data_IF_279715373426
#
_entry.id   IF_279715373426
#
_cell.length_a   1.000
_cell.length_b   1.000
_cell.length_c   1.000
_cell.angle_alpha   90.00
_cell.angle_beta   90.00
_cell.angle_gamma   90.00
#
_symmetry.space_group_name_H-M   'P 1'
#
loop_
_entity.id
_entity.type
_entity.pdbx_description
1 polymer ?
#
# COMPACT_ATOMS: atom_id res chain seq x y z
N UNK A 1 70.63 -59.88 36.33
CA UNK A 1 70.73 -61.56 36.14
C UNK A 1 69.59 -62.48 36.23
N UNK A 2 69.85 -63.36 35.43
CA UNK A 2 68.83 -63.94 34.94
C UNK A 2 68.00 -63.74 34.01
N UNK A 3 68.08 -64.52 32.60
CA UNK A 3 67.39 -65.43 31.79
C UNK A 3 66.06 -65.94 32.42
N UNK A 4 64.75 -66.72 31.87
CA UNK A 4 65.24 -67.21 30.87
C UNK A 4 63.68 -67.95 30.51
N UNK A 5 63.25 -67.99 29.64
CA UNK A 5 63.02 -68.99 28.09
C UNK A 5 62.20 -70.07 28.69
N UNK A 6 61.06 -70.29 28.25
CA UNK A 6 60.50 -71.59 28.41
C UNK A 6 59.20 -71.64 27.18
N UNK A 7 58.98 -71.90 25.55
CA UNK A 7 58.65 -72.85 25.10
C UNK A 7 57.38 -73.37 25.16
N UNK A 8 56.16 -72.99 24.29
CA UNK A 8 56.90 -74.34 22.73
C UNK A 8 56.07 -74.10 21.77
N UNK A 9 56.58 -74.41 20.91
CA UNK A 9 56.38 -74.84 19.25
C UNK A 9 55.01 -75.44 19.17
N UNK A 10 54.52 -74.90 18.15
CA UNK A 10 54.50 -75.07 16.41
C UNK A 10 52.69 -76.23 16.49
N UNK A 11 52.09 -75.24 15.85
CA UNK A 11 51.12 -75.97 14.40
C UNK A 11 50.82 -74.38 13.18
N UNK A 12 51.02 -74.65 12.41
CA UNK A 12 50.40 -73.31 11.16
C UNK A 12 49.76 -74.46 10.74
N UNK A 13 48.06 -73.86 10.47
CA UNK A 13 47.31 -74.08 8.99
C UNK A 13 46.99 -72.86 8.97
N UNK A 14 47.47 -72.60 7.75
CA UNK A 14 46.57 -71.77 6.77
C UNK A 14 45.97 -71.03 6.38
N UNK A 15 45.70 -69.72 7.09
CA UNK A 15 44.82 -68.40 6.57
C UNK A 15 43.76 -69.03 5.13
N UNK A 16 42.81 -69.47 5.54
CA UNK A 16 42.11 -68.54 4.29
C UNK A 16 41.08 -67.41 4.66
N UNK A 17 41.18 -66.17 4.26
CA UNK A 17 40.93 -65.13 4.63
C UNK A 17 39.56 -64.93 4.04
N UNK A 18 38.32 -65.43 4.63
CA UNK A 18 37.16 -64.89 3.76
C UNK A 18 36.97 -63.63 4.04
N UNK A 19 36.70 -62.59 3.15
CA UNK A 19 36.39 -61.34 3.23
C UNK A 19 35.34 -60.86 3.68
N UNK A 20 35.01 -60.40 5.32
CA UNK A 20 34.13 -60.01 5.59
C UNK A 20 33.09 -59.16 5.33
N UNK A 21 31.58 -58.94 5.10
CA UNK A 21 30.62 -58.36 4.91
C UNK A 21 30.96 -57.04 5.89
N UNK A 22 30.81 -55.56 5.09
CA UNK A 22 31.03 -54.21 6.43
C UNK A 22 29.95 -54.19 6.93
N UNK A 23 29.92 -54.15 8.43
CA UNK A 23 28.80 -53.91 9.26
C UNK A 23 27.17 -52.61 8.57
N UNK A 24 26.29 -53.15 8.91
CA UNK A 24 25.23 -51.67 8.40
C UNK A 24 25.86 -50.42 8.76
N UNK A 25 25.83 -49.21 7.89
CA UNK A 25 25.86 -48.04 8.46
C UNK A 25 24.59 -47.68 9.15
N UNK A 26 24.64 -47.31 10.41
CA UNK A 26 24.11 -46.29 11.29
C UNK A 26 23.67 -45.03 10.51
N UNK A 27 22.29 -44.84 10.21
CA UNK A 27 21.41 -44.05 9.07
C UNK A 27 21.95 -42.55 10.20
N UNK A 28 22.22 -41.97 9.39
CA UNK A 28 22.41 -40.36 10.47
C UNK A 28 20.94 -39.94 10.56
N UNK A 29 20.31 -39.65 11.75
CA UNK A 29 19.20 -38.78 12.17
C UNK A 29 19.63 -37.64 10.99
N UNK A 30 19.03 -37.46 9.88
CA UNK A 30 18.91 -35.87 9.60
C UNK A 30 18.19 -34.74 10.32
N UNK A 31 19.20 -34.20 10.63
CA UNK A 31 19.21 -32.83 11.53
C UNK A 31 17.78 -31.91 10.72
N UNK A 32 16.62 -32.15 10.68
CA UNK A 32 15.48 -30.80 10.08
C UNK A 32 16.82 -29.74 9.89
N UNK A 33 16.85 -29.25 8.59
CA UNK A 33 17.51 -27.80 8.49
C UNK A 33 16.59 -26.76 8.96
N UNK A 34 17.08 -26.12 10.25
CA UNK A 34 16.12 -24.81 10.31
C UNK A 34 15.71 -24.36 9.44
N UNK A 35 14.58 -24.10 8.77
CA UNK A 35 13.96 -23.79 7.75
C UNK A 35 14.84 -21.69 7.94
N UNK A 36 15.49 -21.44 7.37
CA UNK A 36 16.37 -20.38 7.39
C UNK A 36 14.81 -19.43 6.55
N UNK A 37 13.82 -18.80 7.13
CA UNK A 37 13.36 -17.61 6.01
C UNK A 37 14.21 -16.85 5.61
N UNK A 38 14.54 -17.28 4.49
CA UNK A 38 15.13 -16.41 2.82
C UNK A 38 13.67 -16.14 2.83
N UNK A 39 13.42 -14.50 3.19
CA UNK A 39 12.82 -13.38 2.40
C UNK A 39 12.76 -13.57 1.38
N UNK A 40 12.34 -14.17 0.37
CA UNK A 40 12.51 -14.22 -1.33
C UNK A 40 11.73 -13.06 -0.77
N UNK A 41 12.27 -11.95 -2.22
CA UNK A 41 10.89 -10.73 -3.13
C UNK A 41 10.17 -11.06 -3.67
N UNK A 42 9.44 -12.27 -3.11
CA UNK A 42 8.07 -12.55 -3.58
C UNK A 42 7.39 -11.43 -3.98
N UNK A 43 7.24 -10.24 -4.64
CA UNK A 43 6.27 -9.89 -5.40
C UNK A 43 5.09 -10.67 -5.19
N UNK A 44 3.77 -9.92 -4.38
CA UNK A 44 2.65 -10.25 -4.11
C UNK A 44 1.68 -10.80 -5.24
N UNK A 45 0.95 -11.53 -5.22
CA UNK A 45 -0.10 -11.66 -6.38
C UNK A 45 -0.89 -10.32 -6.52
N UNK A 46 -0.47 -9.41 -6.05
CA UNK A 46 -1.18 -8.30 -6.03
C UNK A 46 0.22 -7.20 -7.14
N UNK A 47 0.75 -7.84 -8.17
CA UNK A 47 2.36 -7.35 -8.59
C UNK A 47 2.22 -7.53 -9.84
N UNK A 48 1.50 -7.96 -10.83
CA UNK A 48 1.21 -8.68 -12.17
C UNK A 48 0.73 -7.15 -12.65
N UNK A 49 0.85 -6.57 -14.01
CA UNK A 49 -0.66 -6.76 -14.76
C UNK A 49 -1.05 -7.55 -15.07
N UNK A 50 -2.23 -7.38 -14.26
CA UNK A 50 -3.49 -8.15 -14.13
C UNK A 50 -3.64 -9.22 -15.75
N UNK A 51 -3.34 -10.11 -15.22
CA UNK A 51 -3.60 -11.30 -16.84
C UNK A 51 -5.21 -11.37 -16.97
N UNK A 52 -5.37 -11.72 -17.92
CA UNK A 52 -7.11 -11.43 -18.13
C UNK A 52 -8.04 -12.74 -17.72
N UNK A 53 -7.25 -13.43 -16.36
CA UNK A 53 -7.84 -14.07 -14.83
C UNK A 53 -7.46 -12.99 -13.85
N UNK A 54 -8.11 -11.97 -14.40
CA UNK A 54 -8.05 -10.98 -12.83
C UNK A 54 -9.29 -11.34 -12.15
N UNK A 55 -9.01 -10.81 -10.69
CA UNK A 55 -10.11 -10.94 -9.89
C UNK A 55 -10.89 -9.55 -10.23
N UNK A 56 -12.21 -10.26 -10.20
CA UNK A 56 -13.18 -8.98 -10.21
C UNK A 56 -13.91 -8.24 -9.17
N UNK A 57 -14.52 -7.47 -9.09
CA UNK A 57 -15.16 -7.16 -8.22
C UNK A 57 -16.76 -7.82 -7.65
N UNK A 58 -16.48 -8.45 -8.87
CA UNK A 58 -17.75 -9.54 -8.41
C UNK A 58 -17.96 -10.86 -9.35
N UNK A 59 -17.04 -11.79 -8.60
CA UNK A 59 -16.86 -13.06 -8.85
C UNK A 59 -17.89 -13.92 -9.85
N UNK A 60 -17.55 -14.17 -11.12
CA UNK A 60 -18.63 -14.65 -12.09
C UNK A 60 -19.47 -14.02 -13.18
N UNK A 61 -19.05 -12.02 -13.10
CA UNK A 61 -19.08 -11.52 -14.05
C UNK A 61 -17.98 -11.70 -15.20
N UNK A 62 -18.50 -10.99 -16.21
CA UNK A 62 -17.77 -10.35 -17.59
C UNK A 62 -17.25 -8.94 -16.99
N UNK A 63 -15.75 -9.18 -17.17
CA UNK A 63 -15.35 -7.26 -17.43
C UNK A 63 -15.58 -6.90 -18.92
N UNK A 64 -16.26 -5.28 -18.55
CA UNK A 64 -16.49 -4.56 -19.34
C UNK A 64 -15.58 -4.44 -20.36
N UNK A 65 -15.72 -4.19 -22.02
CA UNK A 65 -14.57 -4.36 -23.05
C UNK A 65 -13.48 -3.47 -22.92
N UNK A 66 -13.96 -1.61 -22.09
CA UNK A 66 -12.88 -0.84 -21.96
C UNK A 66 -11.90 -1.18 -20.81
N UNK A 67 -12.22 -2.18 -20.11
CA UNK A 67 -11.01 -2.18 -18.96
C UNK A 67 -10.96 -3.83 -19.27
N UNK A 68 -9.38 -3.49 -19.75
CA UNK A 68 -8.42 -4.54 -20.07
C UNK A 68 -7.40 -4.85 -18.82
N UNK A 69 -7.26 -4.41 -18.02
CA UNK A 69 -6.26 -4.91 -16.84
C UNK A 69 -4.82 -4.32 -16.54
N UNK A 70 -5.16 -3.26 -17.77
CA UNK A 70 -3.78 -2.50 -18.09
C UNK A 70 -3.77 -1.19 -17.14
N UNK A 71 -4.55 -0.86 -16.64
CA UNK A 71 -4.97 0.01 -15.60
C UNK A 71 -4.74 -0.26 -14.35
N UNK A 72 -4.18 0.40 -12.89
CA UNK A 72 -3.85 0.44 -12.06
C UNK A 72 -4.78 0.38 -11.27
N UNK A 73 -5.08 -0.95 -10.53
CA UNK A 73 -6.86 -1.32 -9.53
C UNK A 73 -7.89 -1.38 -10.77
N UNK A 74 -7.36 -2.21 -11.53
CA UNK A 74 -8.74 -2.59 -12.50
C UNK A 74 -9.10 -3.90 -12.15
N UNK A 75 -10.74 -3.43 -11.06
CA UNK A 75 -11.26 -5.26 -10.88
C UNK A 75 -12.35 -5.08 -11.70
N UNK A 76 -12.70 -4.74 -12.97
CA UNK A 76 -13.88 -4.40 -13.94
C UNK A 76 -14.93 -4.06 -13.11
N UNK A 77 -15.15 -3.35 -12.18
CA UNK A 77 -15.73 -2.09 -11.70
C UNK A 77 -15.74 -1.21 -12.65
N UNK A 78 -17.02 -0.93 -13.77
CA UNK A 78 -17.77 0.23 -14.07
C UNK A 78 -19.30 -0.16 -14.48
N UNK A 79 -20.04 -0.75 -12.97
CA UNK A 79 -21.77 -1.00 -13.73
C UNK A 79 -22.85 0.17 -14.18
N UNK A 80 -21.65 1.15 -14.38
CA UNK A 80 -22.68 2.57 -15.11
C UNK A 80 -22.29 2.91 -16.26
N UNK A 81 -20.80 2.63 -17.07
CA UNK A 81 -20.59 2.48 -18.23
C UNK A 81 -20.09 4.17 -17.98
N UNK A 82 -19.50 4.61 -16.96
CA UNK A 82 -18.98 5.67 -17.30
C UNK A 82 -18.39 6.07 -17.79
N UNK A 83 -16.91 5.22 -17.61
CA UNK A 83 -15.29 4.66 -18.68
C UNK A 83 -15.70 4.52 -20.16
N UNK A 84 -16.75 4.39 -20.15
CA UNK A 84 -16.87 3.29 -21.88
C UNK A 84 -16.10 4.54 -23.09
N UNK A 85 -15.86 5.45 -22.70
CA UNK A 85 -14.98 6.11 -24.13
C UNK A 85 -13.74 6.71 -23.35
N UNK A 86 -12.89 6.55 -23.68
CA UNK A 86 -11.44 6.73 -23.73
C UNK A 86 -10.98 7.88 -23.27
N UNK A 87 -11.51 9.03 -23.64
CA UNK A 87 -11.08 10.45 -22.75
C UNK A 87 -11.57 10.26 -21.54
N UNK A 88 -12.75 10.11 -21.46
CA UNK A 88 -13.72 9.79 -20.14
C UNK A 88 -12.92 9.03 -18.79
N UNK A 89 -12.69 8.25 -19.37
CA UNK A 89 -11.74 7.33 -18.63
C UNK A 89 -10.19 7.27 -18.41
N UNK A 90 -9.56 8.33 -18.82
CA UNK A 90 -8.27 9.28 -19.01
C UNK A 90 -8.71 10.07 -18.03
N UNK A 91 -9.34 10.75 -17.84
CA UNK A 91 -10.16 11.63 -17.22
C UNK A 91 -10.25 11.65 -15.25
N UNK A 92 -11.50 10.27 -15.33
CA UNK A 92 -11.50 9.52 -13.92
C UNK A 92 -10.58 8.94 -13.67
N UNK A 93 -9.59 8.29 -14.46
CA UNK A 93 -8.33 7.63 -13.80
C UNK A 93 -7.48 8.63 -13.01
N UNK A 94 -7.01 10.10 -13.56
CA UNK A 94 -6.67 10.97 -13.27
C UNK A 94 -7.46 11.97 -12.18
N UNK A 95 -8.52 12.10 -12.39
CA UNK A 95 -9.58 12.39 -11.04
C UNK A 95 -9.36 11.13 -9.71
N UNK A 96 -9.33 9.92 -9.98
CA UNK A 96 -9.42 9.04 -9.02
C UNK A 96 -7.64 8.94 -8.10
N UNK A 97 -6.95 9.17 -8.66
CA UNK A 97 -5.78 9.43 -8.27
C UNK A 97 -5.36 10.54 -7.61
N UNK A 98 -6.14 11.93 -8.25
CA UNK A 98 -5.93 12.87 -7.24
C UNK A 98 -6.92 13.21 -5.67
N UNK A 99 -7.95 12.67 -6.08
CA UNK A 99 -8.59 12.36 -5.07
C UNK A 99 -8.10 11.48 -3.59
N UNK A 100 -7.58 10.39 -4.26
CA UNK A 100 -7.09 9.28 -3.32
C UNK A 100 -6.14 10.14 -2.83
N UNK A 101 -4.78 10.75 -3.54
CA UNK A 101 -3.91 11.25 -2.63
C UNK A 101 -4.42 12.65 -1.57
N UNK A 102 -5.46 13.50 -1.93
CA UNK A 102 -5.98 14.20 -1.36
C UNK A 102 -6.57 13.52 0.30
N UNK A 103 -7.14 12.50 -0.27
CA UNK A 103 -8.42 11.57 0.68
C UNK A 103 -6.86 10.97 1.75
N UNK A 104 -5.78 10.12 1.28
CA UNK A 104 -4.63 9.96 2.15
C UNK A 104 -4.24 11.02 3.08
N UNK A 105 -3.79 12.31 2.40
CA UNK A 105 -3.45 13.49 3.34
C UNK A 105 -4.43 13.84 4.59
N UNK A 106 -5.68 13.95 4.00
CA UNK A 106 -6.51 14.27 4.80
C UNK A 106 -6.76 13.41 6.40
N UNK A 107 -7.18 12.05 5.72
CA UNK A 107 -7.31 10.41 6.91
C UNK A 107 -5.91 11.04 7.64
N UNK A 108 -4.69 10.80 7.64
CA UNK A 108 -3.26 11.12 8.01
C UNK A 108 -3.59 12.17 9.03
N UNK A 109 -3.86 13.74 8.44
CA UNK A 109 -3.64 15.00 8.94
C UNK A 109 -4.91 15.18 9.96
N UNK A 110 -6.11 14.10 10.11
CA UNK A 110 -6.94 13.94 10.97
C UNK A 110 -6.48 12.85 12.25
N UNK A 111 -5.91 11.64 11.88
CA UNK A 111 -5.78 10.92 12.70
C UNK A 111 -4.43 10.57 13.38
N UNK A 112 -3.65 11.19 12.81
CA UNK A 112 -2.01 11.54 13.43
C UNK A 112 -2.10 12.48 14.62
N UNK A 113 -3.05 13.73 14.08
CA UNK A 113 -2.88 15.00 15.33
C UNK A 113 -3.85 14.35 16.75
N UNK A 114 -4.80 13.72 16.21
CA UNK A 114 -6.04 13.35 17.19
C UNK A 114 -5.46 12.09 17.78
N UNK A 115 -4.57 11.17 17.56
CA UNK A 115 -3.62 10.22 17.96
C UNK A 115 -2.82 10.68 19.08
N UNK A 116 -2.06 11.75 18.31
CA UNK A 116 -1.03 12.63 19.34
C UNK A 116 -1.62 13.48 20.90
N UNK A 117 -2.65 14.04 20.25
CA UNK A 117 -3.68 14.90 21.75
C UNK A 117 -4.41 13.47 22.48
N UNK A 118 -4.51 12.35 22.28
CA UNK A 118 -4.70 11.42 23.19
C UNK A 118 -4.01 10.62 23.98
N UNK A 119 -2.66 10.71 23.12
CA UNK A 119 -1.29 10.34 24.23
C UNK A 119 -0.45 12.01 24.56
N UNK A 120 -1.50 12.41 24.76
CA UNK A 120 -0.57 13.70 25.88
C UNK A 120 0.19 14.88 25.44
N UNK A 121 0.76 15.02 23.98
CA UNK A 121 1.50 15.45 23.06
C UNK A 121 0.82 16.55 22.58
N UNK A 122 -0.28 16.87 22.66
CA UNK A 122 -0.83 18.27 21.91
C UNK A 122 -1.87 18.04 22.78
N UNK A 123 -2.43 19.53 22.96
CA UNK A 123 -3.52 19.79 23.77
C UNK A 123 -4.94 20.18 23.30
N UNK A 124 -6.18 20.09 23.02
CA UNK A 124 -7.55 20.25 22.70
C UNK A 124 -7.63 20.47 21.07
N UNK A 125 -6.73 18.97 20.36
CA UNK A 125 -7.01 19.10 19.32
C UNK A 125 -8.09 18.71 18.35
N UNK A 126 -9.09 19.43 17.60
CA UNK A 126 -10.31 18.89 17.18
C UNK A 126 -10.31 19.46 15.67
N UNK A 127 -10.23 18.21 14.32
CA UNK A 127 -10.05 18.23 12.98
C UNK A 127 -11.14 19.17 12.78
N UNK A 128 -12.26 19.03 12.94
CA UNK A 128 -13.90 19.50 12.91
C UNK A 128 -13.65 21.13 12.78
N UNK A 129 -13.31 21.33 14.30
CA UNK A 129 -13.29 22.58 14.60
C UNK A 129 -12.30 23.82 14.39
N UNK A 130 -11.01 23.13 13.30
CA UNK A 130 -10.06 23.47 13.00
C UNK A 130 -10.02 25.05 12.60
N UNK A 131 -10.93 25.18 11.68
CA UNK A 131 -11.08 26.03 10.26
C UNK A 131 -11.98 27.40 11.50
N UNK A 132 -12.11 27.09 12.40
CA UNK A 132 -12.77 27.83 13.16
C UNK A 132 -11.83 28.94 14.66
N UNK A 133 -10.66 28.30 14.63
CA UNK A 133 -9.55 28.94 15.07
C UNK A 133 -9.15 30.43 14.96
N UNK A 134 -8.57 31.14 15.68
CA UNK A 134 -7.66 32.14 15.26
C UNK A 134 -5.91 31.80 14.44
N UNK A 135 -6.16 32.52 13.84
CA UNK A 135 -4.68 31.84 13.21
C UNK A 135 -3.50 33.54 13.08
N UNK A 136 -2.68 33.36 12.36
CA UNK A 136 -1.79 34.42 12.30
C UNK A 136 -2.84 35.49 10.96
N UNK A 137 -3.73 35.28 10.49
CA UNK A 137 -4.10 35.87 9.00
C UNK A 137 -5.59 35.69 9.37
N UNK A 138 -6.26 36.51 8.53
CA UNK A 138 -7.55 36.63 8.69
C UNK A 138 -7.92 35.27 7.85
N UNK A 139 -8.98 34.70 7.60
CA UNK A 139 -9.50 33.39 6.70
C UNK A 139 -9.67 33.20 5.32
N UNK A 140 -9.86 34.45 4.53
CA UNK A 140 -10.13 35.23 3.66
C UNK A 140 -8.88 35.23 3.16
N UNK A 141 -7.82 35.97 3.36
CA UNK A 141 -6.43 36.22 3.47
C UNK A 141 -5.72 34.98 2.82
N UNK A 142 -5.79 33.61 4.10
CA UNK A 142 -5.10 32.40 3.85
C UNK A 142 -6.36 31.36 3.10
N UNK A 143 -7.12 31.62 2.02
CA UNK A 143 -8.15 31.14 1.24
C UNK A 143 -7.64 31.58 -0.11
N UNK A 144 -7.39 32.98 -0.38
CA UNK A 144 -6.79 33.70 -1.45
C UNK A 144 -5.32 33.16 -1.79
N UNK A 145 -4.61 33.27 -0.49
CA UNK A 145 -3.38 32.74 -0.90
C UNK A 145 -3.30 31.17 -1.24
N UNK A 146 -3.55 30.11 -0.69
CA UNK A 146 -3.91 28.96 -0.98
C UNK A 146 -5.09 28.86 -2.85
N UNK A 147 -5.61 29.60 -2.68
CA UNK A 147 -6.37 29.15 -4.03
C UNK A 147 -5.35 30.03 -5.12
N UNK A 148 -4.09 31.04 -5.00
CA UNK A 148 -3.07 31.65 -5.90
C UNK A 148 -2.13 30.39 -6.04
N UNK A 149 -1.74 29.73 -5.16
CA UNK A 149 -1.01 28.69 -4.57
C UNK A 149 -1.12 27.58 -5.57
N UNK A 150 -2.60 26.80 -4.52
CA UNK A 150 -2.79 25.75 -5.86
C UNK A 150 -3.51 25.98 -7.51
N UNK A 151 -3.87 26.93 -7.41
CA UNK A 151 -4.20 27.34 -8.54
C UNK A 151 -3.16 27.12 -9.61
N UNK A 152 -1.69 27.53 -9.59
CA UNK A 152 -0.87 27.63 -10.44
C UNK A 152 -0.08 26.34 -10.21
N UNK A 153 0.10 25.24 -9.24
CA UNK A 153 0.07 23.78 -9.27
C UNK A 153 -0.97 23.12 -9.90
N UNK A 154 -2.46 23.36 -10.02
CA UNK A 154 -3.11 22.50 -10.37
C UNK A 154 -3.16 23.09 -12.24
N UNK A 155 -2.55 23.57 -12.54
CA UNK A 155 -3.28 24.93 -13.91
C UNK A 155 -1.52 24.41 -14.39
N UNK A 156 -0.40 24.10 -14.03
CA UNK A 156 0.77 23.35 -14.77
C UNK A 156 -0.28 21.88 -14.57
N UNK A 157 -0.62 21.20 -13.65
CA UNK A 157 -0.76 19.82 -13.92
C UNK A 157 -2.00 19.68 -15.03
N UNK A 158 -3.20 20.35 -14.96
CA UNK A 158 -4.12 20.81 -16.03
C UNK A 158 -3.35 20.68 -17.76
N UNK A 159 -2.31 21.31 -17.81
CA UNK A 159 -1.55 22.12 -18.76
C UNK A 159 -0.98 20.72 -19.47
N UNK A 160 -0.22 19.60 -18.54
CA UNK A 160 -0.57 18.25 -18.53
C UNK A 160 -1.47 17.44 -19.13
N UNK A 161 -2.37 17.41 -18.49
CA UNK A 161 -3.46 16.59 -18.73
C UNK A 161 -3.52 16.69 -20.14
N UNK A 162 -3.67 18.11 -20.72
CA UNK A 162 -4.20 18.47 -22.15
C UNK A 162 -3.01 18.21 -23.02
N UNK A 163 -1.70 18.12 -22.78
CA UNK A 163 -0.75 18.02 -23.41
C UNK A 163 0.91 17.56 -22.78
N UNK A 164 0.14 16.04 -22.87
CA UNK A 164 1.26 15.08 -21.86
C UNK A 164 2.81 15.77 -22.03
N UNK A 165 3.61 15.92 -21.46
CA UNK A 165 5.17 16.71 -21.73
C UNK A 165 5.29 17.77 -22.10
N UNK A 166 4.06 18.78 -21.92
CA UNK A 166 4.39 20.42 -22.20
C UNK A 166 4.72 20.84 -20.64
N UNK A 167 4.84 20.10 -19.47
CA UNK A 167 5.79 21.11 -18.12
C UNK A 167 6.46 19.40 -17.83
N UNK A 168 7.07 19.54 -18.22
CA UNK A 168 8.17 18.51 -18.08
C UNK A 168 9.04 19.13 -16.54
N UNK A 169 9.16 18.70 -15.53
CA UNK A 169 9.94 19.15 -14.80
C UNK A 169 11.84 18.52 -14.70
N UNK A 170 12.29 17.68 -15.63
CA UNK A 170 13.68 17.79 -15.67
C UNK A 170 14.32 18.95 -16.71
N UNK A 171 14.91 19.30 -16.55
CA UNK A 171 15.64 20.22 -17.57
C UNK A 171 16.16 19.19 -18.60
N UNK A 172 15.58 19.82 -19.99
CA UNK A 172 15.83 18.94 -21.03
C UNK A 172 17.33 19.32 -21.93
N UNK A 173 17.84 17.88 -21.14
CA UNK A 173 19.18 17.79 -21.50
C UNK A 173 19.34 17.24 -23.31
N UNK A 174 20.53 17.78 -24.12
CA UNK A 174 20.07 17.23 -25.49
C UNK A 174 21.12 16.28 -25.78
N UNK A 175 21.76 15.83 -24.99
CA UNK A 175 22.52 14.28 -24.97
C UNK A 175 21.68 12.90 -24.35
N UNK A 176 20.45 13.23 -23.71
CA UNK A 176 19.85 12.43 -22.79
C UNK A 176 18.12 12.11 -23.34
N UNK A 177 17.57 10.93 -23.50
CA UNK A 177 16.26 10.60 -24.05
C UNK A 177 15.46 11.14 -22.90
N UNK A 178 14.10 12.01 -22.77
CA UNK A 178 13.58 12.38 -21.86
C UNK A 178 12.85 10.70 -21.81
N UNK A 179 12.73 10.32 -20.48
CA UNK A 179 11.57 9.37 -20.35
C UNK A 179 10.28 10.03 -20.78
N UNK A 180 8.96 8.64 -21.22
CA UNK A 180 7.71 8.92 -21.81
C UNK A 180 7.10 9.44 -20.89
N UNK A 181 6.31 10.48 -21.29
CA UNK A 181 5.63 11.35 -20.39
C UNK A 181 4.45 10.08 -19.47
N UNK A 182 4.40 10.26 -18.77
CA UNK A 182 3.36 9.30 -17.71
C UNK A 182 2.46 10.69 -17.07
N UNK A 183 0.97 10.64 -16.88
CA UNK A 183 0.06 11.54 -17.07
C UNK A 183 -0.18 11.46 -15.44
N UNK A 184 -0.13 12.42 -14.78
CA UNK A 184 -0.14 11.47 -12.99
C UNK A 184 1.10 11.39 -12.36
N UNK A 185 1.18 10.93 -12.86
CA UNK A 185 3.11 10.42 -12.51
C UNK A 185 4.78 11.58 -12.82
N UNK A 186 3.92 12.87 -12.58
CA UNK A 186 5.47 13.98 -12.91
C UNK A 186 6.77 13.23 -12.60
N UNK A 187 7.53 12.45 -11.55
CA UNK A 187 8.23 12.30 -11.37
C UNK A 187 9.66 13.12 -11.26
N UNK A 188 10.63 12.90 -11.71
CA UNK A 188 11.94 13.90 -11.52
C UNK A 188 12.45 13.82 -9.99
N UNK A 189 13.47 15.10 -10.00
CA UNK A 189 14.28 14.98 -8.35
C UNK A 189 12.68 15.40 -7.61
N UNK A 190 11.97 16.54 -7.61
CA UNK A 190 10.98 17.13 -6.67
C UNK A 190 9.86 15.64 -6.30
N UNK A 191 9.50 15.18 -7.01
CA UNK A 191 8.07 14.06 -6.80
C UNK A 191 8.72 12.71 -6.66
N UNK A 192 10.09 12.43 -7.31
CA UNK A 192 10.78 11.15 -7.05
C UNK A 192 11.70 10.97 -6.99
N UNK A 193 12.31 11.30 -5.38
CA UNK A 193 13.76 11.60 -5.37
C UNK A 193 14.69 10.43 -5.15
N UNK A 194 14.03 8.96 -4.88
CA UNK A 194 14.22 8.18 -4.45
C UNK A 194 13.71 6.99 -6.32
N UNK A 195 13.84 7.80 -6.95
CA UNK A 195 12.99 6.94 -8.51
C UNK A 195 12.60 5.87 -8.42
N UNK A 196 11.85 5.61 -7.44
CA UNK A 196 10.86 4.45 -7.16
C UNK A 196 9.76 4.27 -8.02
N UNK A 197 9.39 5.50 -8.70
CA UNK A 197 8.41 5.38 -10.04
C UNK A 197 8.98 4.95 -11.33
N UNK A 198 10.10 5.08 -11.45
CA UNK A 198 10.51 4.99 -12.41
C UNK A 198 12.01 3.67 -12.79
N UNK A 199 11.15 2.59 -13.06
CA UNK A 199 11.76 1.16 -13.23
C UNK A 199 10.96 -0.08 -14.68
N UNK A 200 10.89 -1.33 -14.17
CA UNK A 200 10.47 -1.99 -15.31
C UNK A 200 8.91 -1.82 -14.60
N UNK A 201 8.22 -1.99 -15.88
CA UNK A 201 6.58 -2.21 -15.91
C UNK A 201 5.59 -3.02 -14.41
N UNK A 202 6.27 -4.13 -13.77
CA UNK A 202 5.72 -4.36 -13.39
C UNK A 202 5.64 -4.18 -11.86
N UNK A 203 6.95 -3.50 -11.35
CA UNK A 203 7.31 -3.45 -10.34
C UNK A 203 6.32 -1.46 -9.96
N UNK A 204 6.32 -0.83 -11.00
CA UNK A 204 5.46 0.26 -11.05
C UNK A 204 3.99 0.08 -10.45
N UNK A 205 3.28 -0.75 -11.68
CA UNK A 205 2.28 -1.15 -11.73
C UNK A 205 1.91 -1.96 -10.64
N UNK A 206 2.71 -2.20 -9.49
CA UNK A 206 2.56 -2.57 -8.02
C UNK A 206 2.22 -1.72 -7.14
N UNK A 207 3.20 -0.68 -7.46
CA UNK A 207 3.23 0.30 -6.70
C UNK A 207 2.14 1.31 -6.87
N UNK A 208 1.70 1.56 -8.12
CA UNK A 208 0.27 2.36 -8.70
C UNK A 208 -1.09 1.53 -8.00
N UNK A 209 -0.96 0.28 -7.96
CA UNK A 209 -2.13 -0.75 -7.55
C UNK A 209 -2.11 -0.19 -5.53
N UNK A 210 -1.37 0.13 -5.21
CA UNK A 210 -1.20 -0.14 -3.68
C UNK A 210 -1.49 1.54 -3.47
N UNK A 211 -1.18 2.35 -4.65
CA UNK A 211 -1.91 3.82 -4.11
C UNK A 211 -2.67 4.42 -4.61
N UNK A 212 -3.67 2.94 -5.14
CA UNK A 212 -4.80 3.54 -5.85
C UNK A 212 -5.75 3.08 -4.60
N UNK A 213 -5.59 1.79 -4.27
CA UNK A 213 -6.36 1.00 -2.99
C UNK A 213 -6.16 1.66 -1.58
N UNK A 214 -4.67 1.81 -1.11
CA UNK A 214 -5.03 2.89 -0.06
C UNK A 214 -5.99 3.91 -0.40
N UNK A 215 -6.11 4.88 -1.69
CA UNK A 215 -6.66 6.07 -2.07
C UNK A 215 -8.25 5.97 -2.12
N UNK A 216 -8.47 4.87 -2.44
CA UNK A 216 -9.80 4.42 -2.16
C UNK A 216 -10.89 4.20 -0.64
N UNK A 217 -9.30 3.21 0.16
CA UNK A 217 -9.95 2.98 1.11
C UNK A 217 -10.17 4.82 1.95
N UNK A 218 -8.96 5.73 1.51
CA UNK A 218 -8.68 6.87 2.58
C UNK A 218 -10.02 7.52 1.74
N UNK A 219 -10.42 7.75 0.75
CA UNK A 219 -11.73 8.75 0.42
C UNK A 219 -13.02 7.90 1.44
N UNK A 220 -12.94 6.32 1.09
CA UNK A 220 -14.36 5.88 1.94
C UNK A 220 -14.28 6.45 3.67
N UNK A 221 -12.97 6.13 4.09
CA UNK A 221 -12.30 6.68 5.49
C UNK A 221 -12.70 8.23 5.94
N UNK A 222 -12.63 9.31 4.70
CA UNK A 222 -12.54 10.36 4.86
C UNK A 222 -14.27 10.46 5.02
N UNK A 223 -14.79 10.62 4.08
CA UNK A 223 -16.47 10.20 4.19
C UNK A 223 -17.06 9.93 5.66
N UNK A 224 -16.72 8.85 6.20
CA UNK A 224 -17.05 8.06 7.09
C UNK A 224 -16.71 8.60 8.47
N UNK A 225 -15.37 9.81 8.11
CA UNK A 225 -15.14 10.76 9.62
C UNK A 225 -16.09 11.98 9.42
N UNK A 226 -16.39 12.24 8.28
CA UNK A 226 -17.48 13.41 8.18
C UNK A 226 -18.54 13.16 8.90
N UNK A 227 -19.01 12.13 8.51
CA UNK A 227 -20.40 11.49 8.90
C UNK A 227 -20.49 11.41 10.29
N UNK A 228 -19.43 10.51 10.94
CA UNK A 228 -19.03 10.09 12.34
C UNK A 228 -19.13 11.78 12.93
N UNK A 229 -18.21 13.14 12.93
CA UNK A 229 -18.18 13.81 13.88
C UNK A 229 -19.45 14.52 13.57
N UNK A 230 -20.47 14.55 12.45
CA UNK A 230 -21.53 15.03 12.28
C UNK A 230 -22.80 14.43 13.01
N UNK A 231 -22.75 13.10 13.47
CA UNK A 231 -23.78 12.71 13.91
C UNK A 231 -23.15 12.32 15.33
N UNK A 232 -22.08 11.79 16.02
CA UNK A 232 -21.70 11.73 17.30
C UNK A 232 -20.93 12.76 17.63
N UNK A 233 -20.47 14.00 17.20
CA UNK A 233 -20.22 15.05 17.65
C UNK A 233 -18.78 14.87 18.28
N UNK A 234 -17.84 13.39 18.26
CA UNK A 234 -16.92 13.27 18.48
C UNK A 234 -15.83 12.84 17.22
N UNK A 235 -14.16 12.57 17.44
CA UNK A 235 -13.68 12.67 16.71
C UNK A 235 -13.33 10.70 16.59
N UNK A 236 -13.06 10.73 15.11
CA UNK A 236 -13.05 9.03 14.73
C UNK A 236 -12.36 8.18 15.66
N UNK A 237 -11.51 8.61 16.49
CA UNK A 237 -10.73 7.59 17.31
C UNK A 237 -11.72 7.72 18.41
N UNK A 238 -12.20 8.28 19.03
CA UNK A 238 -13.05 8.17 20.18
C UNK A 238 -14.11 7.36 19.80
N UNK A 239 -14.76 7.43 18.69
CA UNK A 239 -15.91 6.50 18.09
C UNK A 239 -14.98 5.06 18.15
N UNK A 240 -13.52 4.82 17.20
CA UNK A 240 -13.34 3.85 17.43
C UNK A 240 -13.19 3.26 18.93
N UNK A 241 -12.60 3.73 19.86
CA UNK A 241 -12.45 3.24 21.07
C UNK A 241 -14.12 2.91 22.20
N UNK A 242 -14.95 3.70 21.58
CA UNK A 242 -16.50 3.74 22.30
C UNK A 242 -16.86 2.10 21.32
N UNK A 243 -16.59 2.23 20.32
CA UNK A 243 -17.13 1.00 19.70
C UNK A 243 -16.22 -0.30 20.27
N UNK A 244 -15.14 -0.09 20.00
CA UNK A 244 -14.28 -1.38 20.84
C UNK A 244 -14.54 -1.95 22.51
N UNK A 245 -15.27 -0.65 23.26
CA UNK A 245 -15.71 -1.08 24.63
C UNK A 245 -16.87 -1.56 24.42
N UNK A 246 -17.41 -1.37 23.81
CA UNK A 246 -18.89 -2.37 23.27
C UNK A 246 -19.67 -1.94 21.92
N UNK A 247 -19.36 -3.21 20.99
CA UNK A 247 -19.50 -3.14 19.93
C UNK A 247 -21.14 -3.36 19.70
N UNK A 248 -21.62 -4.15 20.33
CA UNK A 248 -23.30 -4.73 20.78
C UNK A 248 -24.14 -3.26 20.45
N UNK A 249 -23.96 -2.30 21.42
CA UNK A 249 -24.65 -1.20 21.87
C UNK A 249 -24.11 0.24 20.93
N UNK A 250 -22.69 0.25 21.09
CA UNK A 250 -22.13 1.50 20.53
C UNK A 250 -22.13 1.31 19.20
N UNK A 251 -23.05 1.93 18.01
CA UNK A 251 -23.12 1.52 16.60
C UNK A 251 -23.67 2.75 15.79
N UNK A 252 -24.07 2.13 15.33
CA UNK A 252 -25.10 3.53 14.04
C UNK A 252 -26.86 3.39 14.60
N UNK A 253 -26.98 2.58 15.37
CA UNK A 253 -28.29 2.49 16.11
C UNK A 253 -28.55 3.32 17.16
N UNK A 254 -27.65 3.34 17.94
CA UNK A 254 -27.91 3.97 19.11
C UNK A 254 -27.51 5.53 19.07
N UNK A 255 -26.79 5.67 17.80
CA UNK A 255 -26.64 7.28 17.30
C UNK A 255 -28.20 7.58 16.72
N UNK A 256 -28.14 6.97 15.61
CA UNK A 256 -29.77 7.56 14.98
C UNK A 256 -30.29 7.58 16.26
N UNK A 257 -30.91 6.59 17.43
CA UNK A 257 -31.95 7.14 18.03
C UNK A 257 -31.47 7.86 19.20
N UNK A 258 -30.38 8.22 19.34
CA UNK A 258 -30.01 9.76 19.77
C UNK A 258 -30.66 10.98 19.19
N UNK A 259 -29.96 10.76 17.99
CA UNK A 259 -30.36 11.93 16.87
C UNK A 259 -31.91 11.96 16.92
N UNK A 260 -32.76 11.35 16.56
CA UNK A 260 -33.95 11.19 16.43
C UNK A 260 -34.50 11.58 17.73
N UNK A 261 -34.23 11.29 19.08
CA UNK A 261 -34.92 12.02 20.58
C UNK A 261 -34.63 13.47 19.98
N UNK A 262 -33.85 13.93 19.85
CA UNK A 262 -32.89 15.08 19.85
C UNK A 262 -33.61 16.21 18.55
N UNK A 263 -34.65 15.81 17.68
CA UNK A 263 -35.63 17.02 16.78
C UNK A 263 -37.03 16.22 17.40
#
# INVERSE_FOLDING_TARGET
MALAIGSSALCNPKLRIEASKPPPRLERISSRPAARIRATKGVSSVCEPLPPDRPLWFPGSSPPDWLDGSLPGDFGFDPLGLGSEPESLRWFAQAELVHGRWAMLAVAGILIPECLAKLEFMENYSWYDAGSREYFADPATLFVAQMALMGWVEGRRWADLVNPGSVDIEPKLPNRKNPKADVGYPGGLWFDPMMWGRGSPEPVMVLRTKEIKNGRLAMLAFVGFVFQARYTGQGPIENLMAHLADPGHCNIFSVMLSFVRSL
#
